data_IF_218489818621
#
_entry.id   IF_218489818621
#
_cell.length_a   1.000
_cell.length_b   1.000
_cell.length_c   1.000
_cell.angle_alpha   90.00
_cell.angle_beta   90.00
_cell.angle_gamma   90.00
#
_symmetry.space_group_name_H-M   'P 1'
#
loop_
_entity.id
_entity.type
_entity.pdbx_description
1 polymer ?
#
# COMPACT_ATOMS: atom_id res chain seq x y z
N UNK A 1 -37.41 -10.55 10.10
CA UNK A 1 -35.60 -11.67 10.48
C UNK A 1 -34.61 -11.39 11.66
N UNK A 2 -34.98 -12.52 12.10
CA UNK A 2 -34.40 -12.37 13.74
C UNK A 2 -32.83 -11.74 13.65
N UNK A 3 -32.97 -11.36 15.09
CA UNK A 3 -31.73 -10.95 15.75
C UNK A 3 -30.75 -12.07 15.48
N UNK A 4 -30.54 -13.36 14.99
CA UNK A 4 -29.09 -13.86 15.10
C UNK A 4 -28.38 -13.26 14.33
N UNK A 5 -27.99 -12.50 13.06
CA UNK A 5 -27.30 -11.78 12.80
C UNK A 5 -26.18 -10.87 13.47
N UNK A 6 -27.22 -10.49 14.26
CA UNK A 6 -27.00 -9.50 15.49
C UNK A 6 -26.13 -10.25 16.67
N UNK A 7 -26.38 -11.46 17.13
CA UNK A 7 -25.08 -12.21 18.16
C UNK A 7 -24.19 -12.45 17.11
N UNK A 8 -23.45 -12.82 16.30
CA UNK A 8 -22.64 -13.21 15.72
C UNK A 8 -21.85 -11.86 15.34
N UNK A 9 -21.98 -10.71 15.04
CA UNK A 9 -21.19 -9.51 14.66
C UNK A 9 -20.85 -8.77 15.38
N UNK A 10 -21.05 -8.55 16.87
CA UNK A 10 -20.41 -7.06 17.32
C UNK A 10 -20.40 -7.73 19.15
N UNK A 11 -19.20 -7.92 19.30
CA UNK A 11 -19.08 -7.81 20.54
C UNK A 11 -18.80 -6.29 21.18
N UNK A 12 -19.14 -6.06 22.20
CA UNK A 12 -19.19 -4.90 23.09
C UNK A 12 -19.47 -5.19 24.42
N UNK A 13 -18.85 -3.97 25.25
CA UNK A 13 -18.11 -4.06 26.59
C UNK A 13 -19.84 -4.33 27.42
N UNK A 14 -21.03 -3.77 26.51
CA UNK A 14 -22.36 -4.26 26.97
C UNK A 14 -22.62 -5.81 27.10
N UNK A 15 -22.28 -6.51 26.65
CA UNK A 15 -22.63 -7.59 25.35
C UNK A 15 -21.43 -8.80 27.14
N UNK A 16 -20.12 -8.42 27.04
CA UNK A 16 -19.60 -9.06 27.94
C UNK A 16 -20.08 -8.73 29.12
N UNK A 17 -20.11 -7.56 29.45
CA UNK A 17 -20.83 -7.19 30.90
C UNK A 17 -22.43 -7.92 31.30
N UNK A 18 -23.36 -8.24 30.40
CA UNK A 18 -24.26 -8.95 30.51
C UNK A 18 -24.02 -10.23 30.82
N UNK A 19 -22.88 -11.05 30.13
CA UNK A 19 -22.61 -12.21 30.31
C UNK A 19 -21.92 -12.54 31.87
N UNK A 20 -21.08 -11.72 32.13
CA UNK A 20 -20.28 -11.94 33.58
C UNK A 20 -21.00 -11.48 34.14
N UNK A 21 -22.67 -10.63 34.32
CA UNK A 21 -23.72 -10.15 35.68
C UNK A 21 -24.78 -11.21 35.34
N UNK A 22 -25.06 -12.33 33.98
CA UNK A 22 -25.81 -13.17 34.09
C UNK A 22 -24.76 -14.98 34.67
N UNK A 23 -23.53 -14.45 35.40
CA UNK A 23 -22.89 -15.47 35.59
C UNK A 23 -22.67 -15.49 36.97
N UNK A 24 -23.60 -15.97 38.03
CA UNK A 24 -23.14 -15.99 39.20
C UNK A 24 -21.77 -16.45 39.95
N UNK A 25 -21.02 -17.39 39.55
CA UNK A 25 -20.15 -18.07 39.68
C UNK A 25 -18.87 -17.15 39.24
N UNK A 26 -19.18 -16.87 38.50
CA UNK A 26 -17.85 -15.13 38.16
C UNK A 26 -17.92 -14.11 38.36
N UNK A 27 -19.45 -13.86 39.06
CA UNK A 27 -19.30 -12.47 40.39
C UNK A 27 -18.99 -12.84 41.65
N UNK A 28 -18.97 -14.38 41.65
CA UNK A 28 -18.53 -14.81 43.80
C UNK A 28 -16.68 -14.59 43.29
N UNK A 29 -16.73 -15.35 41.73
CA UNK A 29 -14.44 -15.48 41.85
C UNK A 29 -14.61 -14.07 41.55
N UNK A 30 -14.85 -12.99 41.18
CA UNK A 30 -14.23 -11.63 41.00
C UNK A 30 -14.40 -11.15 42.50
N UNK A 31 -15.80 -11.35 43.18
CA UNK A 31 -16.06 -10.65 44.09
C UNK A 31 -14.88 -11.02 45.20
N UNK A 32 -14.42 -12.41 45.32
CA UNK A 32 -13.53 -13.01 46.27
C UNK A 32 -11.91 -12.60 45.80
N UNK A 33 -11.76 -12.36 44.42
CA UNK A 33 -10.30 -12.05 43.59
C UNK A 33 -10.04 -10.69 44.41
N UNK A 34 -10.75 -9.73 44.43
CA UNK A 34 -10.60 -8.12 44.43
C UNK A 34 -11.44 -7.70 45.22
N UNK A 35 -12.05 -8.42 45.97
CA UNK A 35 -12.70 -7.77 47.46
C UNK A 35 -13.36 -6.68 47.13
N UNK A 36 -14.33 -6.30 45.59
CA UNK A 36 -15.22 -5.84 45.80
C UNK A 36 -16.64 -6.35 45.10
N UNK A 37 -17.73 -5.99 45.97
CA UNK A 37 -18.88 -6.26 45.44
C UNK A 37 -19.47 -5.88 44.01
N UNK A 38 -19.44 -6.61 42.82
CA UNK A 38 -20.12 -6.14 42.00
C UNK A 38 -21.49 -6.13 41.93
N UNK A 39 -22.40 -4.39 41.77
CA UNK A 39 -23.37 -4.38 41.88
C UNK A 39 -24.18 -3.76 40.57
N UNK A 40 -25.26 -4.13 40.03
CA UNK A 40 -26.41 -3.50 38.95
C UNK A 40 -27.90 -3.60 39.52
N UNK A 41 -28.01 -2.13 39.97
CA UNK A 41 -29.06 -2.01 40.91
C UNK A 41 -29.82 -1.99 39.97
N UNK A 42 -30.51 -0.93 38.42
CA UNK A 42 -31.07 -0.79 37.90
C UNK A 42 -31.26 -1.88 36.94
N UNK A 43 -30.79 -3.23 37.11
CA UNK A 43 -30.68 -4.36 35.94
C UNK A 43 -30.56 -4.12 34.69
N UNK A 44 -29.81 -2.97 34.20
CA UNK A 44 -29.12 -2.64 33.10
C UNK A 44 -28.18 -3.31 31.97
N UNK A 45 -27.56 -4.46 33.03
CA UNK A 45 -26.68 -5.20 32.68
C UNK A 45 -25.24 -4.59 32.69
N UNK A 46 -25.20 -3.20 33.11
CA UNK A 46 -23.96 -2.70 33.15
C UNK A 46 -23.77 -2.39 34.87
N UNK A 47 -22.38 -2.36 35.44
CA UNK A 47 -21.87 -2.19 37.03
C UNK A 47 -22.20 -1.29 36.97
N UNK A 48 -22.92 -0.56 38.46
CA UNK A 48 -23.32 1.01 38.79
C UNK A 48 -21.71 1.96 39.15
N UNK A 49 -21.12 1.52 38.83
CA UNK A 49 -19.63 2.02 39.16
C UNK A 49 -18.34 1.72 38.29
N UNK A 50 -18.01 2.51 37.90
CA UNK A 50 -16.59 2.52 37.18
C UNK A 50 -15.38 1.61 37.15
N UNK A 51 -15.58 1.57 38.35
CA UNK A 51 -14.27 0.85 39.36
C UNK A 51 -14.58 -0.87 39.33
N UNK A 52 -15.91 -0.91 39.40
CA UNK A 52 -16.21 -2.52 38.52
C UNK A 52 -16.31 -2.70 37.37
N UNK A 53 -16.46 -2.09 36.70
CA UNK A 53 -16.20 -1.81 35.24
C UNK A 53 -14.96 -2.27 35.06
N UNK A 54 -14.19 -1.72 35.40
CA UNK A 54 -12.26 -2.01 35.06
C UNK A 54 -12.08 -3.23 35.65
N UNK A 55 -12.38 -3.49 36.91
CA UNK A 55 -12.47 -4.80 37.33
C UNK A 55 -12.67 -5.81 36.92
N UNK A 56 -13.84 -5.75 35.99
CA UNK A 56 -14.62 -6.53 35.79
C UNK A 56 -13.93 -7.17 34.26
N UNK A 57 -13.36 -6.29 33.53
CA UNK A 57 -12.38 -6.11 32.10
C UNK A 57 -11.14 -6.75 32.56
N UNK A 58 -10.65 -6.48 33.77
CA UNK A 58 -9.23 -7.12 34.45
C UNK A 58 -8.88 -8.69 34.58
N UNK A 59 -10.24 -9.23 35.22
CA UNK A 59 -11.09 -10.07 35.97
C UNK A 59 -11.02 -10.79 34.38
N UNK A 60 -11.59 -10.61 33.14
CA UNK A 60 -11.77 -11.02 31.64
C UNK A 60 -10.40 -11.37 30.55
N UNK A 61 -9.23 -10.32 31.62
CA UNK A 61 -8.10 -10.12 30.58
C UNK A 61 -7.19 -11.27 30.99
N UNK A 62 -7.44 -11.47 32.99
CA UNK A 62 -6.33 -12.34 33.54
C UNK A 62 -7.30 -14.15 33.04
N UNK A 63 -8.32 -14.02 33.43
CA UNK A 63 -9.02 -15.76 33.96
C UNK A 63 -9.94 -15.71 32.64
N UNK A 64 -10.49 -15.07 31.88
CA UNK A 64 -11.23 -15.29 30.90
C UNK A 64 -12.83 -15.01 31.31
N UNK A 65 -13.73 -15.56 30.79
CA UNK A 65 -14.89 -16.27 31.31
C UNK A 65 -15.58 -17.46 30.59
N UNK A 66 -15.61 -18.37 31.99
CA UNK A 66 -15.88 -19.65 31.58
C UNK A 66 -17.27 -19.94 32.80
N UNK A 67 -18.08 -21.15 31.81
CA UNK A 67 -18.95 -21.35 32.92
C UNK A 67 -19.06 -23.13 32.94
N UNK A 68 -19.34 -23.98 33.80
CA UNK A 68 -19.08 -25.16 33.92
C UNK A 68 -17.67 -25.75 33.51
N UNK A 69 -16.97 -25.11 33.65
CA UNK A 69 -15.38 -25.32 33.38
C UNK A 69 -15.01 -25.31 31.18
N UNK A 70 -16.34 -25.07 30.80
CA UNK A 70 -15.85 -24.77 29.41
C UNK A 70 -15.61 -23.36 29.32
N UNK A 71 -14.79 -22.82 28.28
CA UNK A 71 -14.74 -21.38 28.39
C UNK A 71 -15.84 -20.60 27.23
N UNK A 72 -16.64 -19.49 27.66
CA UNK A 72 -17.39 -19.35 26.76
C UNK A 72 -16.39 -17.79 26.24
N UNK A 73 -15.48 -17.27 26.98
CA UNK A 73 -14.19 -16.48 26.61
C UNK A 73 -12.86 -16.97 27.01
N UNK A 74 -11.72 -17.21 26.17
CA UNK A 74 -10.71 -17.59 26.72
C UNK A 74 -9.88 -15.81 26.99
N UNK A 75 -8.88 -15.80 28.58
CA UNK A 75 -8.12 -14.98 27.89
C UNK A 75 -7.60 -14.20 27.18
N UNK A 76 -7.00 -15.10 26.50
CA UNK A 76 -6.14 -14.99 24.96
C UNK A 76 -6.99 -14.12 24.16
N UNK A 77 -8.49 -14.26 24.34
CA UNK A 77 -9.62 -13.41 23.26
C UNK A 77 -9.96 -11.93 23.88
N UNK A 78 -9.82 -12.01 25.02
CA UNK A 78 -10.05 -10.63 25.39
C UNK A 78 -8.75 -9.49 25.51
N UNK A 79 -7.74 -10.15 26.17
CA UNK A 79 -6.05 -9.85 25.20
C UNK A 79 -5.94 -9.48 23.93
N UNK A 80 -6.92 -9.60 22.91
CA UNK A 80 -7.31 -9.42 21.71
C UNK A 80 -8.25 -8.27 21.27
N UNK A 81 -8.80 -7.85 22.42
CA UNK A 81 -10.20 -6.96 21.90
C UNK A 81 -10.31 -5.98 23.20
N UNK A 82 -9.15 -6.24 24.21
CA UNK A 82 -9.38 -5.13 25.59
C UNK A 82 -7.65 -4.78 25.66
N UNK A 83 -7.15 -3.43 25.90
CA UNK A 83 -6.00 -3.10 26.24
C UNK A 83 -6.14 -2.42 27.30
N UNK A 84 -5.19 -2.78 28.65
CA UNK A 84 -5.05 -1.74 29.70
C UNK A 84 -3.88 -1.01 29.28
N UNK A 85 -3.08 0.07 28.80
CA UNK A 85 -2.42 0.69 29.15
C UNK A 85 -1.23 1.65 30.20
N UNK A 86 -0.74 0.80 31.22
CA UNK A 86 -0.57 1.62 32.45
C UNK A 86 0.31 2.02 32.02
N UNK A 87 1.29 2.75 31.55
CA UNK A 87 2.27 3.63 30.26
C UNK A 87 1.57 5.17 30.00
N UNK A 88 0.16 5.05 30.22
CA UNK A 88 -0.88 5.75 28.60
C UNK A 88 -1.95 6.40 30.16
N UNK A 89 -1.65 6.76 31.31
CA UNK A 89 -2.59 7.50 32.44
C UNK A 89 -3.57 6.73 32.22
N UNK A 90 -3.47 5.62 32.46
CA UNK A 90 -4.93 4.02 33.03
C UNK A 90 -5.88 4.31 31.52
N UNK A 91 -5.87 4.56 30.33
CA UNK A 91 -6.52 4.70 29.36
C UNK A 91 -7.04 2.95 28.85
N UNK A 92 -7.89 2.44 29.28
CA UNK A 92 -8.39 1.52 28.09
C UNK A 92 -8.73 1.67 27.04
N UNK A 93 -8.45 0.53 26.04
CA UNK A 93 -8.35 0.37 24.54
C UNK A 93 -9.28 -0.79 24.37
N UNK A 94 -10.41 -0.33 23.65
CA UNK A 94 -11.32 -1.49 23.13
C UNK A 94 -11.45 -1.84 21.51
N UNK A 95 -11.48 -3.00 20.77
CA UNK A 95 -11.79 -2.87 19.31
C UNK A 95 -13.50 -3.58 18.94
N UNK A 96 -13.86 -2.51 18.49
CA UNK A 96 -15.39 -2.96 18.08
C UNK A 96 -15.47 -3.60 16.90
N UNK A 97 -15.23 -4.81 16.52
CA UNK A 97 -15.52 -5.18 15.40
C UNK A 97 -17.04 -5.28 14.35
N UNK A 98 -16.45 -4.22 13.12
CA UNK A 98 -17.70 -4.61 12.36
C UNK A 98 -17.50 -5.25 11.12
N UNK A 99 -18.26 -6.19 10.56
CA UNK A 99 -18.03 -7.14 9.53
C UNK A 99 -19.09 -6.43 8.63
N UNK A 100 -18.14 -5.97 6.96
CA UNK A 100 -18.91 -5.06 5.87
C UNK A 100 -19.06 -6.01 5.13
N UNK A 101 -19.81 -6.60 4.19
CA UNK A 101 -20.54 -7.25 3.27
C UNK A 101 -19.90 -6.26 2.06
N UNK A 102 -19.48 -6.75 0.77
CA UNK A 102 -19.96 -5.75 -0.18
C UNK A 102 -18.81 -4.74 -0.80
N UNK A 103 -17.68 -4.75 0.05
CA UNK A 103 -16.23 -3.65 0.54
C UNK A 103 -15.24 -4.31 -0.48
N UNK A 104 -15.53 -4.24 -2.22
CA UNK A 104 -14.76 -5.14 -3.09
C UNK A 104 -13.89 -4.03 -3.93
N UNK A 105 -14.60 -2.52 -3.60
CA UNK A 105 -13.78 -1.76 -4.67
C UNK A 105 -13.59 -0.75 -3.71
N UNK A 106 -12.34 0.04 -4.30
CA UNK A 106 -12.27 1.62 -3.86
C UNK A 106 -12.99 2.17 -3.47
N UNK A 107 -14.13 2.84 -3.98
CA UNK A 107 -15.41 3.37 -3.95
C UNK A 107 -16.40 2.98 -2.54
N UNK A 108 -16.43 1.76 -2.73
CA UNK A 108 -17.20 0.90 -1.63
C UNK A 108 -16.81 1.44 -0.15
N UNK A 109 -15.40 0.84 -0.13
CA UNK A 109 -14.72 1.15 1.09
C UNK A 109 -14.19 2.88 1.68
N UNK A 110 -14.83 3.37 0.43
CA UNK A 110 -14.28 4.63 0.77
C UNK A 110 -15.68 5.53 1.47
N UNK A 111 -16.99 4.97 0.22
CA UNK A 111 -18.26 5.10 1.48
C UNK A 111 -18.53 4.87 2.54
N UNK A 112 -17.99 3.54 2.59
CA UNK A 112 -18.03 2.84 4.13
C UNK A 112 -17.46 3.91 5.23
N UNK A 113 -15.94 4.02 5.01
CA UNK A 113 -15.98 5.20 5.77
C UNK A 113 -16.35 6.63 5.66
N UNK A 114 -16.56 7.16 4.63
CA UNK A 114 -17.49 8.14 5.36
C UNK A 114 -18.76 8.25 5.76
N UNK A 115 -18.98 7.15 5.54
CA UNK A 115 -20.30 7.09 6.43
C UNK A 115 -20.11 6.44 7.91
N UNK A 116 -19.34 5.83 8.39
CA UNK A 116 -18.95 5.04 9.92
C UNK A 116 -18.13 6.91 10.08
N UNK A 117 -17.53 7.31 9.57
CA UNK A 117 -17.20 8.85 10.10
C UNK A 117 -17.93 9.19 10.48
N UNK A 118 -18.82 9.75 9.52
CA UNK A 118 -20.34 10.47 9.74
C UNK A 118 -20.83 10.32 11.40
N UNK A 119 -21.51 8.92 11.23
CA UNK A 119 -21.77 8.35 12.42
C UNK A 119 -20.98 8.64 14.15
N UNK A 120 -19.88 8.22 13.79
CA UNK A 120 -18.42 8.60 14.86
C UNK A 120 -19.04 10.51 15.26
N UNK A 121 -18.51 11.24 14.25
CA UNK A 121 -18.75 12.48 14.59
C UNK A 121 -20.37 13.16 14.91
N UNK A 122 -21.15 12.46 14.43
CA UNK A 122 -22.43 12.98 14.99
C UNK A 122 -23.13 12.73 16.41
N UNK A 123 -22.49 11.53 16.88
CA UNK A 123 -22.52 10.89 18.05
C UNK A 123 -21.41 11.48 19.32
N UNK A 124 -20.22 13.00 18.46
CA UNK A 124 -19.20 13.39 19.49
C UNK A 124 -18.83 13.03 20.59
N UNK A 125 -18.35 11.84 20.55
CA UNK A 125 -17.73 10.52 21.74
C UNK A 125 -16.59 11.57 22.68
N UNK A 126 -15.82 12.76 21.72
CA UNK A 126 -15.13 13.80 22.64
C UNK A 126 -15.51 14.13 23.80
N UNK A 127 -17.11 14.38 24.19
CA UNK A 127 -17.89 14.99 25.49
C UNK A 127 -17.62 14.21 26.33
N UNK A 128 -17.42 12.85 26.23
CA UNK A 128 -16.86 11.56 27.08
C UNK A 128 -15.53 11.23 27.17
N UNK A 129 -14.52 11.74 26.62
CA UNK A 129 -13.63 12.03 26.77
C UNK A 129 -12.89 10.05 25.96
N UNK A 130 -13.95 9.83 25.33
CA UNK A 130 -13.34 8.52 24.24
C UNK A 130 -12.75 9.40 23.09
N UNK A 131 -11.69 8.26 22.69
CA UNK A 131 -11.00 8.65 21.81
C UNK A 131 -11.57 7.77 20.45
N UNK A 132 -12.34 7.70 19.14
CA UNK A 132 -13.09 6.63 17.90
C UNK A 132 -12.09 6.66 17.32
N UNK A 133 -11.29 5.04 16.56
CA UNK A 133 -10.54 5.66 15.65
C UNK A 133 -11.07 4.40 15.22
N UNK A 134 -10.83 4.56 13.43
CA UNK A 134 -11.48 3.51 12.10
C UNK A 134 -10.28 2.75 11.56
N UNK A 135 -9.92 1.40 12.21
CA UNK A 135 -9.07 0.95 11.55
C UNK A 135 -9.69 0.31 10.21
N UNK A 136 -8.72 -1.23 9.81
CA UNK A 136 -9.23 -2.17 9.72
C UNK A 136 -8.33 -2.95 8.16
N UNK A 137 -8.05 -3.98 7.14
CA UNK A 137 -7.82 -3.76 6.15
C UNK A 137 -8.38 -3.22 4.86
N UNK A 138 -9.30 -2.97 4.66
CA UNK A 138 -9.98 -2.69 3.89
C UNK A 138 -9.36 -0.84 3.50
N UNK A 139 -9.50 -0.11 5.06
CA UNK A 139 -8.90 1.15 4.73
C UNK A 139 -7.88 1.33 4.75
N UNK A 140 -6.52 0.55 5.72
CA UNK A 140 -5.29 0.63 5.55
C UNK A 140 -4.40 0.57 3.88
N UNK A 141 -5.35 -0.50 3.84
CA UNK A 141 -4.83 -1.03 2.23
C UNK A 141 -5.65 0.38 1.14
N UNK A 142 -6.45 1.29 1.11
CA UNK A 142 -6.89 2.36 0.69
C UNK A 142 -6.03 3.38 1.32
N UNK A 143 -5.50 3.98 2.31
CA UNK A 143 -4.25 4.42 2.76
C UNK A 143 -3.45 4.20 2.34
N UNK A 144 -2.65 3.04 1.60
CA UNK A 144 -1.81 2.66 1.31
C UNK A 144 -1.64 3.51 -0.65
N UNK A 145 -2.47 3.07 -0.68
CA UNK A 145 -3.07 3.12 -2.18
C UNK A 145 -3.24 5.02 -2.59
N UNK A 146 -3.51 5.17 -1.80
CA UNK A 146 -3.66 6.91 -1.50
C UNK A 146 -2.60 7.65 -1.28
N UNK A 147 -1.88 7.02 -0.55
CA UNK A 147 -0.62 7.70 -0.01
C UNK A 147 0.77 7.46 -1.34
N UNK A 148 0.47 5.93 -1.51
CA UNK A 148 1.17 6.04 -2.86
C UNK A 148 0.79 6.73 -3.80
N UNK A 149 -0.15 6.75 -4.07
CA UNK A 149 -0.72 7.63 -5.53
C UNK A 149 -0.04 9.12 -5.50
N UNK A 150 -0.51 9.75 -4.07
CA UNK A 150 0.11 11.45 -3.60
C UNK A 150 1.49 11.08 -3.68
N UNK A 151 2.25 10.23 -3.61
CA UNK A 151 3.80 10.42 -3.64
C UNK A 151 4.32 10.24 -4.65
N UNK A 152 3.71 8.69 -5.46
CA UNK A 152 4.45 9.37 -6.69
C UNK A 152 3.86 9.99 -8.04
N UNK A 153 2.66 11.00 -7.46
CA UNK A 153 2.33 12.21 -8.51
C UNK A 153 3.61 13.15 -8.00
N UNK A 154 4.00 13.21 -7.07
CA UNK A 154 4.99 14.13 -6.48
C UNK A 154 6.46 14.00 -6.96
N UNK A 155 6.70 12.39 -6.97
CA UNK A 155 8.09 12.05 -7.09
C UNK A 155 8.46 12.17 -8.58
N UNK A 156 7.66 11.93 -9.10
CA UNK A 156 7.60 11.65 -10.77
C UNK A 156 8.09 12.82 -11.65
N UNK A 157 7.50 13.87 -11.23
CA UNK A 157 8.14 15.34 -11.93
C UNK A 157 9.92 15.20 -11.43
N UNK A 158 10.29 14.98 -9.74
CA UNK A 158 11.40 15.28 -9.66
C UNK A 158 12.67 14.50 -10.32
N UNK A 159 11.77 13.10 -10.48
CA UNK A 159 12.91 12.14 -10.97
C UNK A 159 12.92 12.85 -12.38
N UNK A 160 12.07 13.01 -12.77
CA UNK A 160 12.30 14.02 -14.28
C UNK A 160 13.25 14.78 -14.72
N UNK A 161 13.08 15.51 -13.50
CA UNK A 161 13.97 17.20 -13.40
C UNK A 161 15.32 16.74 -13.34
N UNK A 162 15.50 15.83 -12.45
CA UNK A 162 16.95 15.13 -11.78
C UNK A 162 17.80 14.81 -12.90
N UNK A 163 16.78 13.48 -13.40
CA UNK A 163 17.13 12.62 -15.41
C UNK A 163 17.40 13.82 -16.29
N UNK A 164 16.97 14.51 -16.64
CA UNK A 164 16.80 15.62 -17.13
C UNK A 164 18.43 16.68 -16.87
N UNK A 165 18.67 16.61 -15.92
CA UNK A 165 20.02 17.56 -15.02
C UNK A 165 21.11 16.37 -15.72
N UNK A 166 20.75 15.54 -15.34
CA UNK A 166 22.04 14.53 -15.37
C UNK A 166 22.55 14.12 -17.13
N UNK A 167 21.40 14.21 -18.01
CA UNK A 167 21.71 13.89 -19.25
C UNK A 167 22.23 15.15 -19.65
N UNK A 168 21.44 16.47 -19.28
CA UNK A 168 22.02 17.76 -19.89
C UNK A 168 23.72 18.26 -19.47
N UNK A 169 24.01 17.81 -18.07
CA UNK A 169 24.77 17.43 -17.53
C UNK A 169 26.11 16.72 -18.82
N UNK A 170 25.73 15.65 -18.89
CA UNK A 170 26.03 14.36 -19.59
C UNK A 170 26.62 14.82 -20.94
N UNK A 171 25.24 14.93 -21.51
CA UNK A 171 25.57 15.26 -22.99
C UNK A 171 25.92 16.81 -23.29
N UNK A 172 26.31 18.02 -21.94
CA UNK A 172 25.91 19.51 -22.49
C UNK A 172 25.74 20.18 -23.42
N UNK A 173 24.94 19.65 -23.80
CA UNK A 173 23.34 20.07 -25.23
C UNK A 173 21.89 20.26 -24.85
N UNK A 174 21.80 20.89 -24.49
CA UNK A 174 20.29 21.10 -24.29
C UNK A 174 19.44 20.22 -25.48
N UNK A 175 19.49 20.51 -26.20
CA UNK A 175 18.96 20.00 -28.07
C UNK A 175 19.04 18.57 -27.71
N UNK A 176 20.36 17.82 -27.53
CA UNK A 176 20.35 16.56 -27.48
C UNK A 176 19.93 15.94 -25.83
N UNK A 177 19.27 16.84 -24.87
CA UNK A 177 18.96 16.36 -23.50
C UNK A 177 17.87 16.34 -23.71
N UNK A 178 17.04 17.22 -24.53
CA UNK A 178 15.33 17.24 -24.79
C UNK A 178 15.15 15.86 -25.36
N UNK A 179 15.87 15.84 -26.88
CA UNK A 179 15.31 14.47 -28.17
C UNK A 179 16.00 12.99 -27.29
N UNK A 180 17.05 12.89 -25.92
CA UNK A 180 16.44 12.13 -25.36
C UNK A 180 16.16 11.70 -23.92
N UNK A 181 15.30 13.14 -23.89
CA UNK A 181 14.12 12.40 -22.65
C UNK A 181 12.94 12.33 -23.62
N UNK A 182 12.62 12.60 -24.08
CA UNK A 182 11.26 11.91 -25.29
C UNK A 182 11.25 10.33 -25.15
N UNK A 183 11.71 9.82 -25.80
CA UNK A 183 11.85 8.12 -25.72
C UNK A 183 11.65 7.81 -24.32
N UNK A 184 12.21 8.25 -23.31
CA UNK A 184 11.95 7.64 -21.77
C UNK A 184 10.55 8.03 -20.82
N UNK A 185 9.92 9.21 -21.38
CA UNK A 185 8.30 9.73 -21.18
C UNK A 185 7.73 8.66 -22.08
N UNK A 186 7.91 8.81 -23.20
CA UNK A 186 7.13 7.17 -24.16
C UNK A 186 7.07 6.19 -23.03
N UNK A 187 8.37 5.72 -22.68
CA UNK A 187 8.68 4.31 -21.77
C UNK A 187 7.27 4.36 -21.15
N UNK A 188 7.18 5.56 -19.87
CA UNK A 188 6.32 5.51 -19.12
C UNK A 188 4.77 5.52 -19.53
N UNK A 189 4.78 6.37 -20.72
CA UNK A 189 2.96 6.05 -20.79
C UNK A 189 2.66 4.79 -21.40
N UNK A 190 3.52 4.29 -22.16
CA UNK A 190 3.34 2.57 -22.61
C UNK A 190 2.92 2.02 -21.38
N UNK A 191 3.47 1.63 -20.56
CA UNK A 191 3.82 0.90 -19.18
C UNK A 191 2.69 1.41 -18.70
N UNK A 192 2.25 2.56 -18.32
CA UNK A 192 0.76 2.52 -17.81
C UNK A 192 -0.01 2.26 -18.82
N UNK A 193 0.00 2.37 -19.82
CA UNK A 193 -1.16 1.97 -21.44
C UNK A 193 -1.36 0.41 -20.99
N UNK A 194 -0.04 -0.46 -21.10
CA UNK A 194 -0.01 -1.75 -20.99
C UNK A 194 -0.91 -2.12 -19.44
N UNK A 195 -0.28 -1.32 -18.60
CA UNK A 195 -1.35 -1.91 -17.29
C UNK A 195 -2.63 -1.72 -17.41
N UNK A 196 -3.30 -0.80 -18.21
CA UNK A 196 -4.57 -0.30 -18.52
C UNK A 196 -5.34 -1.61 -19.11
N UNK A 197 -4.07 -1.89 -20.32
CA UNK A 197 -4.77 -3.01 -21.53
C UNK A 197 -4.88 -4.46 -20.53
N UNK A 198 -3.99 -4.94 -19.65
CA UNK A 198 -4.31 -6.15 -19.41
C UNK A 198 -4.51 -6.28 -18.04
N UNK A 199 -5.51 -5.25 -17.12
CA UNK A 199 -6.21 -5.12 -16.09
C UNK A 199 -4.96 -5.51 -14.67
N UNK A 200 -4.01 -4.98 -15.08
CA UNK A 200 -2.56 -5.01 -13.74
C UNK A 200 -3.21 -3.90 -13.33
N UNK A 201 -3.58 -4.28 -11.74
CA UNK A 201 -3.87 -3.47 -10.92
C UNK A 201 -2.90 -2.37 -10.38
N UNK A 202 -3.01 -1.00 -10.04
CA UNK A 202 -1.87 -0.07 -9.21
C UNK A 202 -2.07 -0.67 -8.00
N UNK A 203 -1.02 -0.52 -7.44
CA UNK A 203 -0.10 -0.71 -5.60
C UNK A 203 1.12 -0.43 -6.21
N UNK A 204 1.68 -0.16 -4.57
CA UNK A 204 2.81 0.53 -4.21
C UNK A 204 3.86 0.28 -4.76
N UNK A 205 3.70 -1.24 -5.25
CA UNK A 205 4.87 -2.21 -6.21
C UNK A 205 5.09 -2.06 -7.25
N UNK A 206 4.15 -2.28 -7.67
CA UNK A 206 4.04 -1.48 -9.40
C UNK A 206 4.07 0.37 -9.82
N UNK A 207 3.61 0.74 -8.86
CA UNK A 207 3.78 2.15 -8.49
C UNK A 207 5.42 2.00 -8.68
N UNK A 208 5.97 1.72 -7.89
CA UNK A 208 7.50 2.09 -8.18
C UNK A 208 8.51 1.40 -9.19
N UNK A 209 7.52 1.26 -10.16
CA UNK A 209 8.17 0.65 -11.73
C UNK A 209 8.16 1.61 -12.48
N UNK A 210 7.26 2.78 -12.31
CA UNK A 210 7.33 3.83 -12.90
C UNK A 210 8.67 5.06 -12.85
N UNK A 211 8.93 4.95 -11.74
CA UNK A 211 10.12 5.47 -11.21
C UNK A 211 11.21 4.81 -11.36
N UNK A 212 11.41 3.34 -11.36
CA UNK A 212 12.63 2.41 -11.75
C UNK A 212 12.51 2.51 -13.42
N UNK A 213 11.30 2.68 -14.53
CA UNK A 213 11.49 3.03 -15.69
C UNK A 213 12.58 4.22 -15.80
N UNK A 214 12.11 5.15 -15.29
CA UNK A 214 12.94 6.81 -15.47
C UNK A 214 14.63 6.67 -15.53
N UNK A 215 15.04 5.39 -14.71
CA UNK A 215 16.63 5.43 -14.13
C UNK A 215 17.46 4.38 -15.55
N UNK A 216 16.46 3.27 -15.59
CA UNK A 216 17.22 2.46 -16.17
C UNK A 216 17.15 2.75 -18.16
N UNK A 217 15.48 3.40 -17.70
CA UNK A 217 15.42 4.23 -19.49
C UNK A 217 16.49 5.70 -19.98
N UNK A 218 16.99 6.10 -19.08
CA UNK A 218 18.27 7.23 -19.11
C UNK A 218 19.47 6.40 -19.19
N UNK A 219 19.53 5.34 -18.83
CA UNK A 219 20.89 5.08 -19.06
C UNK A 219 21.06 4.06 -20.57
N UNK A 220 19.78 3.81 -21.01
CA UNK A 220 19.88 2.77 -22.93
C UNK A 220 19.96 4.48 -23.31
N UNK A 221 19.20 5.36 -22.89
CA UNK A 221 19.07 6.64 -23.24
C UNK A 221 20.37 7.17 -23.86
N UNK A 222 21.18 7.39 -22.82
CA UNK A 222 22.54 8.35 -22.78
C UNK A 222 23.16 7.47 -23.57
N UNK A 223 23.76 6.11 -23.31
CA UNK A 223 24.82 5.67 -24.36
C UNK A 223 24.36 5.60 -26.07
N UNK A 224 23.21 5.70 -25.94
CA UNK A 224 22.87 5.69 -27.37
C UNK A 224 22.94 7.14 -28.37
N UNK A 225 23.08 8.21 -27.24
CA UNK A 225 22.91 9.08 -27.93
C UNK A 225 24.62 9.63 -27.72
N UNK A 226 25.02 8.89 -26.99
CA UNK A 226 26.70 9.77 -26.68
C UNK A 226 27.71 9.15 -27.79
N UNK A 227 26.97 8.13 -28.29
CA UNK A 227 27.85 7.14 -29.13
C UNK A 227 27.13 7.72 -30.54
N UNK A 228 25.94 8.19 -30.93
CA UNK A 228 25.58 8.67 -32.04
C UNK A 228 26.40 10.03 -32.18
N UNK A 229 26.71 10.68 -31.37
CA UNK A 229 27.49 11.78 -31.16
C UNK A 229 28.88 12.04 -31.42
N UNK A 230 29.19 10.76 -31.10
CA UNK A 230 30.87 10.27 -31.40
C UNK A 230 31.00 9.50 -32.60
N UNK A 231 30.16 8.84 -33.64
CA UNK A 231 30.26 8.86 -34.80
C UNK A 231 29.71 9.74 -36.05
N UNK A 232 28.88 10.68 -35.51
CA UNK A 232 28.87 11.71 -35.92
C UNK A 232 30.16 12.86 -36.60
N UNK A 233 30.65 12.72 -36.00
CA UNK A 233 31.76 13.15 -35.96
C UNK A 233 33.73 12.59 -36.64
N UNK A 234 32.95 10.91 -36.69
CA UNK A 234 33.57 10.04 -37.36
C UNK A 234 32.91 9.69 -38.91
N UNK A 235 32.37 9.85 -39.30
CA UNK A 235 31.65 9.24 -40.20
C UNK A 235 30.83 10.28 -41.43
N UNK A 236 31.20 9.66 -42.70
CA UNK A 236 31.34 10.49 -43.31
C UNK A 236 29.53 11.84 -43.54
N UNK A 237 28.49 10.88 -42.98
CA UNK A 237 26.90 10.90 -43.05
C UNK A 237 26.27 10.40 -42.10
N UNK A 238 24.79 11.05 -41.84
CA UNK A 238 24.17 10.81 -40.36
C UNK A 238 23.80 9.45 -40.90
N UNK A 239 23.61 9.00 -41.73
CA UNK A 239 22.97 7.26 -41.74
C UNK A 239 24.08 6.31 -41.15
N UNK A 240 25.28 6.38 -41.90
CA UNK A 240 26.37 5.72 -41.13
C UNK A 240 26.73 5.77 -39.99
N UNK A 241 26.71 7.42 -39.33
CA UNK A 241 27.09 7.10 -38.09
C UNK A 241 25.96 6.75 -37.13
N UNK A 242 24.60 6.85 -37.60
CA UNK A 242 23.26 6.20 -36.71
C UNK A 242 23.20 4.27 -37.03
N UNK A 243 23.94 3.71 -38.20
CA UNK A 243 24.43 2.72 -38.46
C UNK A 243 25.09 1.77 -37.51
N UNK A 244 26.60 2.58 -37.82
CA UNK A 244 27.74 2.04 -36.49
C UNK A 244 27.54 2.09 -34.77
N UNK A 245 26.46 3.14 -34.78
CA UNK A 245 26.03 3.52 -33.32
C UNK A 245 25.03 2.14 -32.99
N UNK A 246 23.83 1.70 -33.96
CA UNK A 246 23.13 0.89 -33.82
C UNK A 246 23.51 -0.63 -33.21
N UNK A 247 24.40 -0.74 -34.37
CA UNK A 247 25.24 -2.31 -34.47
C UNK A 247 26.36 -2.10 -33.85
N UNK A 248 26.92 -0.94 -33.23
CA UNK A 248 27.81 -1.43 -31.80
C UNK A 248 27.19 -1.04 -31.02
N UNK A 249 26.68 0.17 -30.41
CA UNK A 249 26.17 -0.16 -28.94
C UNK A 249 25.04 -0.73 -28.61
N UNK A 250 24.07 -0.43 -29.76
CA UNK A 250 23.16 -1.19 -29.36
C UNK A 250 22.80 -2.59 -29.27
N UNK A 251 23.68 -3.30 -29.80
CA UNK A 251 23.96 -5.03 -29.75
C UNK A 251 24.49 -5.14 -27.70
N UNK A 252 25.41 -4.06 -27.57
CA UNK A 252 25.69 -3.95 -26.07
C UNK A 252 24.61 -3.99 -25.40
N UNK A 253 23.66 -2.98 -25.67
CA UNK A 253 22.62 -2.48 -24.80
C UNK A 253 21.71 -3.85 -24.75
N UNK A 254 21.50 -4.63 -26.29
CA UNK A 254 20.39 -5.30 -26.08
C UNK A 254 20.47 -6.77 -25.37
N UNK A 255 22.50 -7.19 -25.16
CA UNK A 255 22.77 -7.86 -24.14
C UNK A 255 22.56 -7.62 -22.70
N UNK A 256 22.72 -6.67 -22.41
CA UNK A 256 22.32 -6.12 -21.26
C UNK A 256 20.83 -6.25 -20.59
N UNK A 257 20.10 -5.45 -21.88
CA UNK A 257 18.75 -5.82 -21.43
C UNK A 257 18.02 -6.99 -21.49
N UNK A 258 18.52 -8.22 -22.22
CA UNK A 258 18.07 -9.24 -22.27
C UNK A 258 18.38 -10.02 -20.90
N UNK A 259 19.47 -10.30 -20.17
CA UNK A 259 19.61 -10.44 -19.02
C UNK A 259 19.10 -9.87 -18.30
N UNK A 260 18.51 -8.19 -17.96
CA UNK A 260 17.60 -8.17 -17.17
C UNK A 260 16.44 -8.41 -17.03
N UNK A 261 15.82 -8.54 -18.13
CA UNK A 261 14.47 -9.03 -18.54
C UNK A 261 14.27 -10.52 -18.16
N UNK A 262 15.79 -11.21 -18.65
CA UNK A 262 15.20 -12.89 -17.98
C UNK A 262 15.17 -12.86 -16.61
N UNK A 263 16.48 -11.79 -15.74
CA UNK A 263 15.87 -12.09 -14.64
C UNK A 263 14.52 -11.43 -13.73
N UNK A 264 13.97 -10.78 -14.49
CA UNK A 264 12.60 -10.04 -13.84
C UNK A 264 11.67 -10.79 -14.36
N UNK A 265 11.92 -11.81 -15.30
CA UNK A 265 10.88 -12.49 -15.98
C UNK A 265 10.96 -13.89 -14.86
N UNK A 266 11.86 -14.20 -14.45
CA UNK A 266 12.07 -15.43 -13.80
C UNK A 266 11.17 -14.91 -12.26
N UNK A 267 10.70 -13.43 -11.68
CA UNK A 267 10.33 -12.96 -10.60
C UNK A 267 8.68 -13.34 -11.08
N UNK A 268 8.72 -13.54 -12.26
CA UNK A 268 7.20 -13.58 -13.03
C UNK A 268 6.34 -14.98 -12.16
N UNK A 269 7.13 -15.73 -12.04
CA UNK A 269 6.84 -17.21 -11.48
C UNK A 269 6.63 -17.30 -10.02
N UNK A 270 7.37 -16.16 -9.27
CA UNK A 270 7.19 -16.05 -7.97
C UNK A 270 5.67 -16.84 -7.34
N UNK A 271 5.68 -17.25 -6.35
CA UNK A 271 4.10 -17.76 -5.51
C UNK A 271 3.28 -16.88 -5.38
N UNK A 272 4.33 -15.38 -4.89
CA UNK A 272 3.70 -14.48 -4.25
C UNK A 272 3.21 -13.46 -5.47
N UNK A 273 1.73 -12.92 -5.63
CA UNK A 273 1.18 -11.88 -6.57
C UNK A 273 1.92 -10.97 -6.69
N UNK A 274 1.97 -10.60 -5.60
CA UNK A 274 3.07 -9.04 -5.72
C UNK A 274 4.02 -8.60 -6.53
N UNK A 275 4.76 -9.97 -6.15
CA UNK A 275 6.13 -10.01 -6.68
C UNK A 275 6.38 -10.54 -8.13
N UNK A 276 5.20 -11.39 -8.59
CA UNK A 276 5.01 -12.08 -9.97
C UNK A 276 4.73 -10.87 -10.42
N UNK A 277 3.80 -9.56 -10.50
CA UNK A 277 2.86 -8.96 -10.97
C UNK A 277 4.48 -7.39 -11.39
N UNK A 278 5.02 -7.92 -9.88
CA UNK A 278 5.91 -6.42 -9.90
C UNK A 278 7.19 -7.36 -11.13
N UNK A 279 7.88 -8.85 -10.97
CA UNK A 279 8.39 -9.33 -11.83
C UNK A 279 8.18 -9.20 -13.79
N UNK A 280 6.79 -9.31 -14.37
CA UNK A 280 6.38 -9.22 -15.29
C UNK A 280 6.48 -7.51 -15.82
N UNK A 281 6.09 -6.54 -15.16
CA UNK A 281 5.89 -5.64 -15.30
C UNK A 281 7.38 -4.88 -15.82
N UNK A 282 8.18 -4.90 -14.61
CA UNK A 282 9.47 -4.72 -15.20
C UNK A 282 10.32 -5.18 -16.12
N UNK A 283 10.08 -6.60 -16.72
CA UNK A 283 10.42 -7.24 -17.66
C UNK A 283 10.03 -6.37 -19.01
N UNK A 284 8.45 -6.27 -18.74
CA UNK A 284 7.97 -5.53 -20.13
C UNK A 284 8.38 -3.91 -20.04
N UNK A 285 8.73 -3.38 -18.99
CA UNK A 285 9.55 -1.87 -18.75
C UNK A 285 10.50 -2.07 -19.33
N UNK A 286 11.80 -2.63 -19.37
CA UNK A 286 12.88 -3.36 -19.59
C UNK A 286 13.10 -3.30 -21.33
N UNK A 287 11.81 -4.23 -21.73
CA UNK A 287 11.78 -4.36 -22.95
C UNK A 287 11.52 -3.10 -23.95
N UNK A 288 10.57 -2.43 -23.46
CA UNK A 288 9.99 -0.98 -23.96
C UNK A 288 10.92 -0.22 -23.77
N UNK A 289 12.15 0.06 -22.64
CA UNK A 289 12.99 1.38 -23.12
C UNK A 289 13.75 0.52 -23.84
N UNK A 290 14.17 -0.41 -24.23
CA UNK A 290 14.97 -0.84 -25.07
C UNK A 290 14.80 -0.75 -26.59
N UNK A 291 13.44 -0.99 -26.57
CA UNK A 291 12.27 -0.75 -28.19
C UNK A 291 13.12 0.70 -28.39
N UNK A 292 12.09 1.83 -27.27
CA UNK A 292 12.56 2.92 -27.43
C UNK A 292 13.79 3.89 -27.90
N UNK A 293 14.26 3.30 -27.35
CA UNK A 293 16.60 3.38 -27.56
C UNK A 293 16.71 3.32 -28.68
N UNK A 294 16.58 1.64 -29.29
CA UNK A 294 16.83 1.61 -30.22
C UNK A 294 16.21 2.02 -31.42
N UNK A 295 14.76 2.43 -31.33
CA UNK A 295 13.98 2.89 -32.57
C UNK A 295 13.10 4.02 -32.61
N UNK A 296 12.87 4.63 -31.44
CA UNK A 296 12.23 5.84 -31.33
C UNK A 296 13.39 6.86 -31.23
N UNK A 297 14.56 6.86 -30.55
CA UNK A 297 15.47 7.63 -30.38
C UNK A 297 16.36 7.84 -31.49
N UNK A 298 17.03 7.02 -31.91
CA UNK A 298 17.44 7.10 -33.11
C UNK A 298 16.99 8.10 -34.33
N UNK A 299 15.88 7.16 -34.54
CA UNK A 299 14.83 8.05 -35.40
C UNK A 299 14.94 10.20 -35.07
N UNK A 300 14.32 9.68 -33.65
CA UNK A 300 14.50 11.30 -33.33
C UNK A 300 16.44 12.30 -33.44
N UNK A 301 17.10 11.49 -33.03
CA UNK A 301 18.38 12.03 -33.69
C UNK A 301 18.54 11.98 -34.87
N UNK A 302 18.54 11.22 -35.78
CA UNK A 302 18.58 11.43 -37.62
C UNK A 302 17.81 12.70 -37.89
N UNK A 303 16.35 12.54 -37.54
CA UNK A 303 15.75 13.84 -37.93
C UNK A 303 16.09 15.29 -37.51
N UNK A 304 16.41 15.45 -36.31
CA UNK A 304 16.97 16.75 -35.38
C UNK A 304 18.16 17.20 -35.32
N UNK A 305 19.51 15.89 -35.30
CA UNK A 305 20.89 16.16 -35.80
C UNK A 305 20.97 17.09 -37.09
N UNK A 306 21.80 18.11 -36.57
CA UNK A 306 22.79 18.45 -37.44
C UNK A 306 23.90 18.67 -38.19
N UNK A 307 24.34 18.04 -39.22
CA UNK A 307 25.52 17.97 -39.25
C UNK A 307 26.31 18.82 -39.89
#
# INVERSE_FOLDING_TARGET
QDGSLNQSGTLNLSKISKLILSNEKVIEDINDEYDLLITDNDNNFIPDNQTQIETMIKYGIDNGISSDGEYSFDPLWFQRYFWYNQELDNDYTSILMVFLSGTRTEDDVSKVRNEITKLVNEYNFEKDDVRVGITGSPFSRSDQLNATTDSMRRSIPYAFIASFSIILFTLRSFKYAILTVIPIALVVVWLYGIMYLFDFSLNYVTATIGAISLGVGVDFAIHMTMRFREELLRQPNKYEALSYSISGTGVALLGSAISSVIGFAIMGFAPMPLFSTFGILTAIMICLALLSSLLTLPSLLYLFSKK
#
